data_IF_230251329148
#
_entry.id   IF_230251329148
#
_cell.length_a   1.000
_cell.length_b   1.000
_cell.length_c   1.000
_cell.angle_alpha   90.00
_cell.angle_beta   90.00
_cell.angle_gamma   90.00
#
_symmetry.space_group_name_H-M   'P 1'
#
loop_
_entity.id
_entity.type
_entity.pdbx_description
1 polymer ?
#
# COMPACT_ATOMS: atom_id res chain seq x y z
N UNK A 1 -11.48 3.33 -8.88
CA UNK A 1 -11.96 1.73 -9.37
C UNK A 1 -12.43 1.65 -11.00
N UNK A 2 -11.47 1.21 -11.83
CA UNK A 2 -12.45 0.81 -12.65
C UNK A 2 -13.59 -0.14 -12.88
N UNK A 3 -14.67 -0.10 -13.35
CA UNK A 3 -15.78 -1.24 -13.02
C UNK A 3 -15.29 -2.21 -14.31
N UNK A 4 -14.83 -2.00 -15.13
CA UNK A 4 -14.70 -2.95 -16.53
C UNK A 4 -13.42 -3.84 -15.99
N UNK A 5 -12.79 -3.68 -15.34
CA UNK A 5 -11.77 -4.70 -15.40
C UNK A 5 -11.17 -4.68 -13.62
N UNK A 6 -11.55 -3.58 -12.64
CA UNK A 6 -11.14 -4.01 -11.20
C UNK A 6 -10.43 -2.92 -10.92
N UNK A 7 -9.19 -2.80 -11.96
CA UNK A 7 -7.96 -1.88 -11.59
C UNK A 7 -8.57 -0.71 -10.16
N UNK A 8 -7.71 -0.82 -9.60
CA UNK A 8 -7.61 0.36 -8.22
C UNK A 8 -6.20 0.88 -8.44
N UNK A 9 -6.76 2.20 -8.79
CA UNK A 9 -5.69 3.04 -9.06
C UNK A 9 -5.66 3.99 -7.87
N UNK A 10 -4.35 4.53 -7.31
CA UNK A 10 -3.83 5.52 -6.21
C UNK A 10 -4.07 6.68 -7.29
N UNK A 11 -4.67 7.92 -6.79
CA UNK A 11 -4.62 9.03 -7.16
C UNK A 11 -3.56 10.11 -6.78
N UNK A 12 -3.94 9.99 -5.07
CA UNK A 12 -3.52 10.45 -3.94
C UNK A 12 -3.22 9.99 -2.75
N UNK A 13 -2.06 10.05 -2.33
CA UNK A 13 -1.29 9.80 -1.19
C UNK A 13 -0.94 10.23 0.03
N UNK A 14 -1.34 10.83 0.76
CA UNK A 14 -0.40 11.85 1.97
C UNK A 14 -0.11 11.36 2.75
N UNK A 15 1.02 10.89 3.58
CA UNK A 15 1.64 10.34 4.68
C UNK A 15 2.37 11.60 5.43
N UNK A 16 1.92 11.46 6.91
CA UNK A 16 2.71 12.61 7.91
C UNK A 16 3.28 11.61 8.82
N UNK A 17 4.86 11.34 8.72
CA UNK A 17 5.56 10.79 9.92
C UNK A 17 6.27 11.37 10.88
N UNK A 18 6.00 10.79 11.80
CA UNK A 18 7.26 11.09 13.16
C UNK A 18 8.32 10.71 13.16
N UNK A 19 9.63 11.23 13.00
CA UNK A 19 10.40 10.02 13.27
C UNK A 19 11.52 11.00 14.69
N UNK A 20 11.10 11.64 15.48
CA UNK A 20 11.50 12.76 16.18
C UNK A 20 12.16 13.51 15.24
N UNK A 21 13.41 14.19 15.92
CA UNK A 21 14.05 15.25 15.22
C UNK A 21 15.00 14.54 14.00
N UNK A 22 14.70 15.27 13.04
CA UNK A 22 15.54 14.41 11.39
C UNK A 22 16.73 15.04 11.43
N UNK A 23 17.68 14.24 11.19
CA UNK A 23 19.35 14.14 11.32
C UNK A 23 19.81 14.51 9.93
N UNK A 24 18.81 13.72 8.90
CA UNK A 24 18.92 14.00 7.30
C UNK A 24 17.73 14.02 6.64
N UNK A 25 17.03 14.93 6.50
CA UNK A 25 16.21 14.91 5.54
C UNK A 25 15.78 14.61 4.17
N UNK A 26 16.55 14.47 3.30
CA UNK A 26 16.57 13.54 2.33
C UNK A 26 16.54 12.43 2.26
N UNK A 27 17.25 11.81 3.57
CA UNK A 27 17.58 10.37 3.52
C UNK A 27 15.62 9.89 4.53
N UNK A 28 15.95 10.92 4.90
CA UNK A 28 14.20 10.30 5.27
C UNK A 28 13.03 10.26 4.66
N UNK A 29 12.60 11.72 4.03
CA UNK A 29 12.33 11.47 2.42
C UNK A 29 12.31 10.04 1.83
N UNK A 30 13.49 10.10 1.41
CA UNK A 30 14.08 8.91 0.45
C UNK A 30 13.20 7.58 1.37
N UNK A 31 13.11 7.46 2.80
CA UNK A 31 12.81 6.08 3.69
C UNK A 31 11.30 6.52 3.23
N UNK A 32 10.89 7.40 3.39
CA UNK A 32 9.13 7.33 3.86
C UNK A 32 8.99 6.99 2.23
N UNK A 33 9.51 7.42 1.21
CA UNK A 33 8.64 7.63 -0.15
C UNK A 33 8.95 5.85 -0.51
N UNK A 34 10.07 5.34 -0.21
CA UNK A 34 10.76 4.02 -0.42
C UNK A 34 9.42 3.11 0.28
N UNK A 35 9.20 3.22 1.75
CA UNK A 35 8.16 2.53 2.35
C UNK A 35 6.69 2.52 1.90
N UNK A 36 6.65 3.48 1.36
CA UNK A 36 5.12 3.84 0.75
C UNK A 36 4.78 3.21 -0.66
N UNK A 37 6.30 2.74 -1.70
CA UNK A 37 6.38 2.46 -2.42
C UNK A 37 5.97 0.77 -2.40
N UNK A 38 7.02 0.31 -1.21
CA UNK A 38 6.66 -0.84 -0.78
C UNK A 38 5.36 -1.65 -0.28
N UNK A 39 4.67 -0.55 0.66
CA UNK A 39 3.53 -1.05 1.15
C UNK A 39 2.24 -0.88 -0.19
N UNK A 40 2.16 -0.53 -1.03
CA UNK A 40 1.95 -0.71 -2.68
C UNK A 40 1.22 -2.03 -2.74
N UNK A 41 2.91 -2.56 -2.87
CA UNK A 41 2.86 -3.79 -3.46
C UNK A 41 2.25 -4.82 -2.92
N UNK A 42 1.80 -5.63 -1.65
CA UNK A 42 1.08 -6.68 -1.11
C UNK A 42 -0.15 -5.63 -0.86
N UNK A 43 -0.53 -4.65 -0.69
CA UNK A 43 -1.83 -3.99 -0.70
C UNK A 43 -2.20 -4.69 -1.99
N UNK A 44 -1.82 -4.42 -3.16
CA UNK A 44 -3.00 -4.25 -4.46
C UNK A 44 -2.17 -5.53 -5.33
N UNK A 45 -0.90 -5.95 -5.57
CA UNK A 45 -0.37 -6.65 -6.34
C UNK A 45 0.58 -8.21 -5.99
N UNK A 46 1.29 -8.09 -5.08
CA UNK A 46 2.33 -9.22 -4.72
C UNK A 46 1.29 -9.93 -4.08
N UNK A 47 1.46 -10.82 -4.49
CA UNK A 47 0.71 -12.54 -3.58
C UNK A 47 1.44 -13.71 -3.92
N UNK A 48 2.02 -14.74 -2.92
CA UNK A 48 2.49 -15.82 -3.20
C UNK A 48 1.40 -17.12 -2.95
N UNK A 49 1.78 -17.63 -4.32
CA UNK A 49 0.45 -18.41 -4.10
C UNK A 49 1.87 -19.90 -3.91
N UNK A 50 0.90 -21.16 -3.76
CA UNK A 50 1.03 -22.21 -3.00
C UNK A 50 0.27 -23.24 -4.23
N UNK A 51 0.98 -24.12 -4.27
CA UNK A 51 0.35 -25.67 -4.99
C UNK A 51 -0.37 -26.87 -4.16
N UNK A 52 -1.07 -27.72 -4.17
CA UNK A 52 -1.55 -28.38 -3.45
C UNK A 52 -0.50 -29.46 -2.32
N UNK A 53 1.24 -29.37 -2.95
CA UNK A 53 2.50 -29.97 -2.99
C UNK A 53 2.57 -29.16 -1.70
N UNK A 54 2.21 -28.15 -1.73
CA UNK A 54 2.93 -27.00 -0.93
C UNK A 54 4.23 -25.95 -1.47
N UNK A 55 4.69 -26.42 -2.88
CA UNK A 55 5.38 -25.78 -4.08
C UNK A 55 5.29 -24.26 -4.25
N UNK A 56 5.90 -23.31 -4.13
CA UNK A 56 5.55 -22.03 -4.42
C UNK A 56 5.24 -22.29 -6.26
N UNK A 57 3.88 -21.58 -6.13
CA UNK A 57 3.68 -21.00 -7.52
C UNK A 57 3.99 -19.58 -7.82
N UNK A 58 4.92 -19.16 -8.93
CA UNK A 58 4.96 -18.04 -9.79
C UNK A 58 6.42 -17.38 -8.28
N UNK A 59 7.20 -18.43 -8.32
CA UNK A 59 8.58 -17.83 -7.62
C UNK A 59 9.39 -17.28 -8.70
N UNK A 60 8.85 -16.26 -9.42
CA UNK A 60 10.09 -15.36 -10.47
C UNK A 60 9.04 -14.17 -9.92
N UNK A 61 10.18 -13.02 -10.98
CA UNK A 61 9.52 -11.91 -11.38
C UNK A 61 8.95 -11.56 -12.35
N UNK A 62 8.71 -12.70 -12.68
CA UNK A 62 7.29 -12.76 -14.15
C UNK A 62 6.18 -12.87 -13.50
N UNK A 63 5.85 -13.45 -12.28
CA UNK A 63 4.75 -13.61 -11.94
C UNK A 63 4.74 -13.02 -10.47
N UNK A 64 5.54 -13.27 -10.12
CA UNK A 64 5.73 -11.88 -8.60
C UNK A 64 5.61 -10.52 -9.28
N UNK A 65 4.66 -9.72 -9.17
CA UNK A 65 4.21 -8.35 -9.44
C UNK A 65 4.58 -7.39 -8.59
N UNK A 66 5.96 -7.09 -8.47
CA UNK A 66 6.36 -5.82 -7.80
C UNK A 66 6.51 -4.25 -8.36
N UNK A 67 5.67 -3.42 -8.07
CA UNK A 67 5.10 -2.17 -7.97
C UNK A 67 6.23 -1.35 -8.96
N UNK A 68 5.96 -0.41 -10.01
CA UNK A 68 6.95 -0.15 -10.88
C UNK A 68 6.48 1.64 -10.32
N UNK A 69 7.40 2.71 -10.91
CA UNK A 69 6.80 3.79 -10.65
C UNK A 69 5.25 4.53 -11.88
N UNK A 70 5.01 3.32 -12.34
CA UNK A 70 3.92 3.66 -12.87
C UNK A 70 2.87 3.49 -12.06
N UNK A 71 2.41 2.61 -11.05
CA UNK A 71 1.96 2.18 -10.20
C UNK A 71 1.62 3.09 -8.86
N UNK A 72 2.84 3.65 -8.75
CA UNK A 72 3.45 4.68 -7.44
C UNK A 72 2.40 6.10 -7.72
N UNK A 73 2.16 6.72 -6.99
CA UNK A 73 1.08 7.85 -7.51
C UNK A 73 2.40 9.41 -6.93
N UNK A 74 1.95 10.16 -7.10
CA UNK A 74 3.53 11.16 -6.54
C UNK A 74 2.40 11.06 -4.80
N UNK A 75 3.98 11.04 -4.36
CA UNK A 75 3.71 11.46 -3.02
C UNK A 75 3.66 12.20 -2.46
N UNK A 76 2.52 12.58 -1.14
CA UNK A 76 2.94 13.96 -0.82
C UNK A 76 3.11 13.42 0.60
N UNK A 77 4.35 14.44 1.24
CA UNK A 77 5.00 13.53 2.41
C UNK A 77 4.72 15.14 4.00
N UNK A 78 4.51 14.95 5.02
CA UNK A 78 4.88 15.93 5.71
C UNK A 78 5.64 15.21 7.02
N UNK A 79 5.60 16.11 7.88
CA UNK A 79 6.34 15.71 9.63
C UNK A 79 5.56 16.09 10.42
N UNK A 80 5.45 15.27 11.50
CA UNK A 80 5.33 15.91 12.78
C UNK A 80 6.56 15.81 13.81
N UNK A 81 7.05 16.29 15.02
CA UNK A 81 8.04 15.89 15.07
C UNK A 81 7.57 15.81 17.21
N UNK A 82 7.92 14.58 17.54
CA UNK A 82 8.06 14.33 18.80
C UNK A 82 9.30 13.91 19.30
N UNK A 83 10.24 14.50 19.88
CA UNK A 83 11.57 13.89 19.86
C UNK A 83 11.81 12.74 20.91
N UNK A 84 12.36 12.02 20.97
CA UNK A 84 12.36 10.35 21.62
C UNK A 84 13.62 11.14 23.12
N UNK A 85 12.79 10.65 24.42
CA UNK A 85 13.36 11.10 25.55
C UNK A 85 14.75 10.03 25.78
N UNK A 86 14.59 8.87 25.06
CA UNK A 86 15.81 7.89 25.35
C UNK A 86 16.54 7.86 23.93
N UNK A 87 16.79 9.04 23.35
CA UNK A 87 17.91 9.28 22.68
C UNK A 87 18.76 10.61 22.40
N UNK A 88 20.26 10.91 22.64
CA UNK A 88 20.23 11.65 22.73
C UNK A 88 19.82 13.21 21.80
N UNK A 89 20.12 13.03 20.70
CA UNK A 89 19.50 13.31 19.19
C UNK A 89 18.07 13.58 19.07
N UNK A 90 17.03 13.17 20.14
CA UNK A 90 15.49 13.15 19.85
C UNK A 90 15.37 12.19 18.92
N UNK A 91 16.17 11.44 18.16
CA UNK A 91 15.59 10.87 16.63
C UNK A 91 15.19 9.38 16.83
N UNK A 92 14.20 8.98 16.12
CA UNK A 92 13.32 8.07 16.20
C UNK A 92 13.81 7.05 14.58
N UNK A 93 13.42 5.92 14.83
CA UNK A 93 13.39 4.81 13.69
C UNK A 93 12.50 5.26 12.78
N UNK A 94 12.76 5.75 11.10
CA UNK A 94 11.67 5.86 9.98
C UNK A 94 11.92 4.81 9.11
N UNK A 95 12.85 3.76 9.08
CA UNK A 95 12.55 2.98 8.18
C UNK A 95 11.72 2.50 7.84
N UNK A 96 10.96 1.74 8.62
CA UNK A 96 9.40 1.00 8.46
C UNK A 96 8.21 1.95 8.35
N UNK A 97 8.50 2.98 8.78
CA UNK A 97 6.97 3.92 9.21
C UNK A 97 5.94 3.84 8.33
N UNK A 98 6.49 4.09 7.18
CA UNK A 98 5.50 4.41 5.75
C UNK A 98 4.91 2.73 5.61
N UNK A 99 6.22 2.06 5.43
CA UNK A 99 5.76 0.65 4.78
C UNK A 99 4.41 -0.21 5.97
N UNK A 100 4.30 0.31 7.07
CA UNK A 100 3.42 -0.05 8.21
C UNK A 100 2.32 0.17 7.57
N UNK A 101 1.98 2.14 7.33
CA UNK A 101 0.86 2.46 7.23
C UNK A 101 0.26 2.25 6.25
N UNK A 102 0.64 2.24 4.85
CA UNK A 102 0.65 2.18 3.57
C UNK A 102 -0.25 0.91 3.18
N UNK A 103 -0.57 -0.08 3.80
CA UNK A 103 -1.21 -1.41 2.97
C UNK A 103 -2.62 -1.08 3.47
N UNK A 104 -3.03 -0.75 4.82
CA UNK A 104 -4.39 -1.01 5.94
C UNK A 104 -4.76 1.00 5.32
N UNK A 105 -3.96 1.93 5.10
CA UNK A 105 -4.56 2.86 4.53
C UNK A 105 -5.12 2.51 2.62
N UNK A 106 -4.73 2.09 2.29
CA UNK A 106 -5.27 1.66 0.61
C UNK A 106 -6.13 0.78 0.77
N UNK A 107 -6.11 -0.30 1.75
CA UNK A 107 -7.11 -1.09 2.11
C UNK A 107 -8.95 -0.43 2.51
N UNK A 108 -8.44 -0.09 3.42
CA UNK A 108 -9.32 1.18 4.08
C UNK A 108 -10.07 1.74 2.62
N UNK A 109 -9.25 2.38 1.91
CA UNK A 109 -9.82 3.84 1.06
C UNK A 109 -10.41 2.95 -0.51
N UNK A 110 -10.23 1.70 -0.62
CA UNK A 110 -10.64 0.97 -1.71
C UNK A 110 -12.39 0.45 -0.80
N UNK A 111 -12.42 0.04 0.07
CA UNK A 111 -13.40 -0.80 0.85
C UNK A 111 -14.60 0.62 1.14
N UNK A 112 -13.99 2.15 1.50
CA UNK A 112 -14.64 3.33 1.53
C UNK A 112 -14.95 3.07 0.03
N UNK A 113 -14.56 2.79 -0.87
CA UNK A 113 -15.12 4.00 -2.24
C UNK A 113 -15.83 2.53 -2.97
N UNK A 114 -16.03 1.50 -2.30
CA UNK A 114 -16.92 0.29 -2.29
C UNK A 114 -18.53 0.41 -1.44
N UNK A 115 -18.03 1.08 -0.27
CA UNK A 115 -19.12 0.84 0.42
C UNK A 115 -20.26 1.31 0.28
N UNK A 116 -20.63 1.74 -0.40
CA UNK A 116 -21.96 2.01 -1.13
C UNK A 116 -22.93 0.74 -2.06
N UNK A 117 -21.93 -0.25 -2.61
CA UNK A 117 -22.12 -1.61 -2.59
C UNK A 117 -22.24 -2.52 -1.50
N UNK A 118 -22.30 -2.18 -0.25
CA UNK A 118 -22.24 -2.70 0.54
C UNK A 118 -21.29 -3.67 1.07
N UNK A 119 -20.01 -2.85 1.01
CA UNK A 119 -18.71 -3.63 0.87
C UNK A 119 -18.29 -3.43 2.08
N UNK A 120 -17.52 -4.02 2.53
CA UNK A 120 -17.44 -3.93 4.83
C UNK A 120 -15.69 -4.39 4.88
N UNK A 121 -15.45 -4.83 3.77
CA UNK A 121 -13.88 -6.08 3.78
C UNK A 121 -13.32 -6.44 2.63
N UNK A 122 -11.98 -6.12 2.50
CA UNK A 122 -11.44 -7.03 1.35
C UNK A 122 -10.17 -7.78 2.09
N UNK A 123 -9.65 -8.22 1.88
CA UNK A 123 -8.38 -9.49 1.62
C UNK A 123 -7.33 -8.45 0.93
N UNK A 124 -6.36 -8.79 1.77
CA UNK A 124 -5.07 -7.74 0.59
C UNK A 124 -4.45 -9.41 0.20
N UNK A 125 -3.89 -9.55 -1.13
CA UNK A 125 -3.91 -7.89 -1.89
C UNK A 125 -5.04 -7.97 -2.84
N UNK A 126 -5.72 -6.69 -2.78
CA UNK A 126 -7.09 -6.43 -3.44
C UNK A 126 -6.47 -6.27 -4.88
N UNK A 127 -6.39 -7.36 -5.48
CA UNK A 127 -6.16 -7.54 -7.03
C UNK A 127 -7.42 -7.18 -7.84
N UNK A 128 -7.42 -6.56 -8.94
CA UNK A 128 -8.20 -6.32 -10.00
C UNK A 128 -9.39 -7.66 -10.48
N UNK A 129 -8.79 -8.69 -10.18
CA UNK A 129 -9.59 -10.17 -10.65
C UNK A 129 -10.77 -9.96 -9.40
N UNK A 130 -10.11 -9.81 -7.91
CA UNK A 130 -10.95 -9.79 -7.08
C UNK A 130 -11.86 -8.78 -6.77
N UNK A 131 -11.91 -7.48 -7.14
CA UNK A 131 -12.31 -6.31 -7.62
C UNK A 131 -13.33 -6.12 -8.34
N UNK A 132 -13.23 -6.88 -9.67
CA UNK A 132 -14.12 -7.01 -10.64
C UNK A 132 -15.17 -8.08 -10.30
N UNK A 133 -14.64 -9.68 -10.29
CA UNK A 133 -15.35 -10.65 -9.28
C UNK A 133 -16.77 -9.61 -8.18
N UNK A 134 -16.09 -8.90 -7.19
CA UNK A 134 -16.70 -8.08 -6.38
C UNK A 134 -18.09 -7.67 -7.41
N UNK A 135 -17.74 -6.52 -8.06
CA UNK A 135 -18.54 -5.66 -8.79
C UNK A 135 -19.31 -6.49 -9.59
N UNK A 136 -18.96 -7.49 -9.91
CA UNK A 136 -19.93 -8.33 -10.89
C UNK A 136 -21.21 -9.10 -10.22
N UNK A 137 -20.81 -9.55 -8.82
CA UNK A 137 -21.65 -9.63 -7.41
C UNK A 137 -22.80 -9.08 -7.35
N UNK A 138 -21.83 -7.82 -7.21
CA UNK A 138 -23.05 -7.17 -6.58
C UNK A 138 -24.01 -5.79 -7.68
N UNK A 139 -23.95 -6.85 -9.09
CA UNK A 139 -24.47 -6.16 -10.59
C UNK A 139 -24.10 -4.43 -10.69
N UNK A 140 -22.70 -4.10 -10.34
CA UNK A 140 -22.38 -3.21 -10.82
C UNK A 140 -20.79 -2.82 -12.12
N UNK A 141 -20.54 -4.50 -12.30
CA UNK A 141 -19.45 -4.21 -13.33
C UNK A 141 -20.10 -4.22 -14.52
N UNK A 142 -18.88 -3.25 -15.34
CA UNK A 142 -19.33 -3.33 -16.77
C UNK A 142 -18.94 -3.33 -18.08
#
# INVERSE_FOLDING_TARGET
IDRGTGEVKVRRFVAVDDCGNIINPMIVDGQIHGGLAQGVGPALYEEISYDEDGNISGGSFLDYYVPTALECPKWETDKTVTPSPHHPFGAKGVGESATVGAPPAIANAVVDALSHLGVTHLDIPITPEKVWQLLKQKGAAE
#
